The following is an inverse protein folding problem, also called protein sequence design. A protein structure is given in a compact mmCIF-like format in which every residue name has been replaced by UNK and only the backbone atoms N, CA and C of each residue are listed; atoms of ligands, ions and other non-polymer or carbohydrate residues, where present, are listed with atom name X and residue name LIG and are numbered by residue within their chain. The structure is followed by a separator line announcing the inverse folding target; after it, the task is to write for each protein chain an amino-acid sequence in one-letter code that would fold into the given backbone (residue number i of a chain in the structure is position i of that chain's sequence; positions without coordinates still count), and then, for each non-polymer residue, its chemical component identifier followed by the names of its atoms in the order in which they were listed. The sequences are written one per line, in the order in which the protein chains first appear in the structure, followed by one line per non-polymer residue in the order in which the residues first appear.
data_IF_264582690721
#
_entry.id   IF_264582690721
#
_cell.length_a   1.000
_cell.length_b   1.000
_cell.length_c   1.000
_cell.angle_alpha   90.00
_cell.angle_beta   90.00
_cell.angle_gamma   90.00
#
_symmetry.space_group_name_H-M   'P 1'
#
loop_
_entity.id
_entity.type
_entity.pdbx_description
1 polymer ?
#
# COMPACT_ATOMS: atom_id res chain seq x y z
N UNK A 1 7.29 -12.61 -11.48
CA UNK A 1 7.41 -11.42 -10.25
C UNK A 1 5.86 -11.53 -9.41
N UNK A 2 5.82 -12.29 -8.16
CA UNK A 2 4.34 -12.60 -7.71
C UNK A 2 3.73 -10.84 -7.69
N UNK A 3 2.66 -10.08 -7.77
CA UNK A 3 2.25 -8.94 -7.62
C UNK A 3 2.68 -8.39 -5.56
N UNK A 4 2.68 -7.57 -5.15
CA UNK A 4 2.72 -6.94 -4.12
C UNK A 4 2.28 -5.95 -3.80
N UNK A 5 1.98 -5.67 -2.50
CA UNK A 5 1.00 -4.11 -2.17
C UNK A 5 2.00 -4.53 -0.79
N UNK A 6 2.39 -2.64 -0.86
CA UNK A 6 3.11 -1.95 1.12
C UNK A 6 1.80 -1.23 1.13
N UNK A 7 1.59 -1.22 2.73
CA UNK A 7 1.30 -0.10 3.07
C UNK A 7 1.70 -0.09 3.94
N UNK A 8 2.52 1.19 4.54
CA UNK A 8 3.49 2.28 5.29
C UNK A 8 2.39 3.22 6.16
N UNK A 9 3.27 3.64 7.30
CA UNK A 9 2.58 4.54 7.79
C UNK A 9 4.02 5.88 8.14
N UNK A 10 3.77 7.06 7.41
CA UNK A 10 4.57 8.09 7.47
C UNK A 10 5.21 8.42 9.20
N UNK A 11 4.45 8.52 9.92
CA UNK A 11 5.38 8.33 11.34
C UNK A 11 5.54 6.99 12.21
N UNK A 12 5.57 6.12 11.39
CA UNK A 12 6.35 4.92 12.10
C UNK A 12 7.81 5.00 12.89
N UNK A 13 7.40 5.16 13.86
CA UNK A 13 8.91 5.27 14.72
C UNK A 13 9.40 3.79 15.06
N UNK A 14 9.29 2.95 14.69
CA UNK A 14 9.37 1.37 15.10
C UNK A 14 9.98 0.91 14.08
N UNK A 15 9.27 0.70 12.93
CA UNK A 15 9.91 0.56 11.50
C UNK A 15 10.14 1.59 10.97
N UNK A 16 11.11 2.27 10.37
CA UNK A 16 11.54 3.40 9.32
C UNK A 16 10.48 3.47 7.91
N UNK A 17 9.71 4.37 7.78
CA UNK A 17 9.22 4.15 6.28
C UNK A 17 9.54 4.40 5.21
N UNK A 18 11.24 4.25 5.45
CA UNK A 18 11.88 4.22 4.07
C UNK A 18 11.94 2.99 3.91
N UNK A 19 11.37 1.72 4.61
CA UNK A 19 12.03 0.58 4.56
C UNK A 19 10.76 0.21 3.37
N UNK A 20 9.54 0.48 3.95
CA UNK A 20 8.28 0.27 2.74
C UNK A 20 8.53 0.63 1.16
N UNK A 21 8.91 1.94 0.83
CA UNK A 21 9.95 2.56 0.12
C UNK A 21 11.05 1.40 -0.54
N UNK A 22 11.69 1.30 -0.10
CA UNK A 22 12.63 0.25 -0.32
C UNK A 22 12.19 -0.88 -0.38
N UNK A 23 11.36 -1.71 -0.11
CA UNK A 23 10.70 -3.07 -0.61
C UNK A 23 9.79 -2.80 -2.06
N UNK A 24 9.29 -1.87 -2.00
CA UNK A 24 8.52 -1.38 -3.05
C UNK A 24 9.48 -1.06 -4.53
N UNK A 25 10.69 -0.92 -4.37
CA UNK A 25 11.78 -0.26 -5.17
C UNK A 25 12.49 -1.43 -5.73
N UNK A 26 12.96 -2.27 -4.14
CA UNK A 26 13.47 -3.28 -5.05
C UNK A 26 12.71 -4.61 -5.33
N UNK A 27 11.11 -4.25 -5.24
CA UNK A 27 10.61 -5.17 -6.09
C UNK A 27 10.07 -5.23 -7.58
N UNK A 28 10.09 -3.81 -8.08
CA UNK A 28 9.75 -3.28 -8.91
C UNK A 28 11.14 -2.88 -9.60
N UNK A 29 12.30 -3.10 -9.17
CA UNK A 29 13.79 -3.33 -10.67
C UNK A 29 13.79 -4.42 -10.56
N UNK A 30 13.76 -5.54 -10.12
CA UNK A 30 13.97 -6.51 -10.09
C UNK A 30 12.78 -7.53 -11.17
N UNK A 31 11.59 -6.45 -11.05
CA UNK A 31 10.53 -6.51 -12.53
C UNK A 31 10.86 -6.01 -13.39
N UNK A 32 11.85 -5.14 -13.28
CA UNK A 32 12.20 -4.08 -14.68
C UNK A 32 10.78 -2.99 -14.93
N UNK A 33 10.43 -2.87 -13.77
CA UNK A 33 9.23 -1.82 -13.52
C UNK A 33 9.41 -0.16 -13.40
N UNK A 34 8.58 0.37 -13.57
CA UNK A 34 8.95 2.02 -13.07
C UNK A 34 7.71 2.41 -12.40
N UNK A 35 7.99 2.77 -11.83
CA UNK A 35 7.37 3.95 -10.49
C UNK A 35 6.19 5.10 -11.76
N UNK A 36 4.69 5.09 -12.05
CA UNK A 36 3.92 5.53 -11.76
C UNK A 36 4.12 7.16 -10.87
N UNK A 37 3.38 8.47 -11.55
CA UNK A 37 3.33 9.25 -10.48
C UNK A 37 2.29 9.11 -9.60
N UNK A 38 3.16 9.41 -8.39
CA UNK A 38 1.91 9.52 -6.87
C UNK A 38 0.84 10.32 -7.03
N UNK A 39 -0.48 9.41 -6.87
CA UNK A 39 -1.59 9.86 -6.50
C UNK A 39 -2.08 9.93 -4.41
N UNK A 40 -2.85 11.16 -4.77
CA UNK A 40 -2.80 10.97 -3.18
C UNK A 40 -4.67 10.66 -3.09
N UNK A 41 -4.96 10.05 -2.14
CA UNK A 41 -6.44 9.32 -2.18
C UNK A 41 -6.54 9.55 -0.77
N UNK A 42 -7.64 10.05 -0.17
CA UNK A 42 -8.81 10.33 1.10
C UNK A 42 -9.35 10.13 0.68
N UNK A 43 -10.62 9.32 2.34
CA UNK A 43 -12.24 9.03 2.26
C UNK A 43 -12.39 9.82 3.21
N UNK A 44 -13.18 11.09 3.17
CA UNK A 44 -13.55 11.56 4.37
C UNK A 44 -12.36 12.13 5.07
N UNK A 45 -12.55 12.50 6.13
CA UNK A 45 -11.69 12.49 7.49
C UNK A 45 -10.48 11.15 8.33
N UNK A 46 -10.58 10.45 6.91
CA UNK A 46 -9.35 9.38 6.87
C UNK A 46 -8.12 10.09 6.74
N UNK A 47 -7.27 9.32 7.33
CA UNK A 47 -5.69 10.07 6.71
C UNK A 47 -5.36 10.15 5.22
N UNK A 48 -5.04 11.00 4.46
CA UNK A 48 -4.57 10.71 3.07
C UNK A 48 -3.58 9.91 3.03
N UNK A 49 -3.53 8.89 1.96
CA UNK A 49 -2.72 8.00 1.28
C UNK A 49 -2.29 8.91 0.06
N UNK A 50 -0.61 8.56 -0.15
CA UNK A 50 -0.06 8.61 -1.30
C UNK A 50 0.03 6.94 -1.79
N UNK A 51 -0.37 6.53 -3.30
CA UNK A 51 -0.26 5.66 -4.30
C UNK A 51 0.19 5.95 -4.94
N UNK A 52 1.15 5.07 -4.91
CA UNK A 52 2.78 5.05 -5.68
C UNK A 52 2.65 3.30 -6.55
N UNK A 53 2.42 3.25 -8.26
CA UNK A 53 1.77 2.14 -8.51
C UNK A 53 3.25 1.54 -9.46
N UNK A 54 3.85 0.57 -9.49
CA UNK A 54 5.16 0.58 -10.36
C UNK A 54 4.92 -0.75 -11.43
N UNK A 55 4.98 0.08 -12.92
CA UNK A 55 4.19 -0.68 -13.38
C UNK A 55 5.48 -1.62 -14.90
N UNK A 56 4.79 -3.09 -15.29
CA UNK A 56 6.11 -3.22 -16.70
C UNK A 56 4.96 -3.54 -17.70
N UNK A 57 4.93 -2.80 -18.61
CA UNK A 57 4.39 -3.16 -19.60
C UNK A 57 3.33 -3.17 -19.79
N UNK A 58 2.44 -2.00 -18.89
CA UNK A 58 0.76 -1.47 -18.52
C UNK A 58 0.04 -2.54 -17.35
N UNK A 59 1.21 -3.49 -16.41
CA UNK A 59 1.01 -4.35 -15.74
C UNK A 59 1.19 -4.05 -14.23
N UNK A 60 0.99 -3.47 -13.43
CA UNK A 60 1.24 -3.42 -11.84
C UNK A 60 1.73 -4.54 -11.69
N UNK A 61 3.08 -4.18 -10.73
CA UNK A 61 3.90 -5.66 -10.18
C UNK A 61 4.09 -4.78 -8.66
N UNK A 62 4.06 -3.90 -8.30
CA UNK A 62 3.85 -3.31 -7.19
C UNK A 62 3.17 -2.12 -6.70
N UNK A 63 2.15 -1.85 -5.55
CA UNK A 63 1.35 -0.94 -4.83
C UNK A 63 2.24 -0.41 -3.79
N UNK A 64 2.71 1.03 -3.48
CA UNK A 64 3.20 1.45 -2.31
C UNK A 64 1.82 2.16 -2.05
N UNK A 65 1.31 2.20 -0.38
CA UNK A 65 0.59 2.96 0.20
C UNK A 65 1.10 4.07 1.42
N UNK A 66 1.93 5.42 1.06
CA UNK A 66 2.08 5.58 2.31
C UNK A 66 1.22 6.40 3.00
N UNK A 67 0.50 6.12 4.52
CA UNK A 67 -0.54 6.77 5.14
C UNK A 67 0.22 8.23 5.73
N UNK A 68 -0.42 9.16 5.60
CA UNK A 68 0.00 10.22 6.07
C UNK A 68 -0.23 10.07 7.63
N UNK A 69 1.01 10.29 8.27
CA UNK A 69 0.69 10.54 10.12
C UNK A 69 0.21 8.88 10.94
N UNK A 70 0.65 7.80 9.83
CA UNK A 70 -0.11 6.59 10.27
C UNK A 70 1.17 6.30 11.35
N UNK A 71 1.59 6.18 12.36
CA UNK A 71 2.13 5.50 13.29
C UNK A 71 2.47 4.03 12.83
N UNK A 72 3.12 3.14 13.81
CA UNK A 72 3.12 1.63 13.75
C UNK A 72 1.69 1.04 14.40
N UNK A 73 1.18 0.96 13.55
CA UNK A 73 -0.62 0.51 14.28
C UNK A 73 -1.01 0.10 12.56
N UNK A 74 -2.36 -0.60 13.09
CA UNK A 74 -2.85 -1.09 11.62
C UNK A 74 -3.87 0.09 11.19
N UNK A 75 -4.04 -0.23 9.82
CA UNK A 75 -4.67 1.24 9.42
C UNK A 75 -5.83 1.02 9.20
N UNK A 76 -7.11 1.89 10.09
CA UNK A 76 -8.63 1.87 9.67
C UNK A 76 -9.17 0.82 10.06
N UNK A 77 -8.52 -0.07 11.67
CA UNK A 77 -9.20 -0.90 12.16
C UNK A 77 -9.74 -0.51 13.23
N UNK A 78 -10.17 -1.27 14.20
CA UNK A 78 -11.06 -1.42 15.68
C UNK A 78 -10.32 -0.64 16.68
N UNK A 79 -10.83 0.91 17.19
CA UNK A 79 -10.67 1.52 17.62
C UNK A 79 -10.40 1.03 19.09
N UNK A 80 -10.80 -0.47 19.65
CA UNK A 80 -10.70 -1.18 20.67
C UNK A 80 -9.67 -2.00 21.09
N UNK A 81 -8.65 -2.17 19.79
CA UNK A 81 -7.63 -2.97 19.38
C UNK A 81 -5.97 -2.46 19.50
N UNK A 82 -5.71 -2.95 20.37
CA UNK A 82 -3.82 -2.79 20.39
C UNK A 82 -3.76 -2.67 18.90
N UNK A 83 -2.36 -1.66 18.99
CA UNK A 83 -1.78 -1.41 17.50
C UNK A 83 -2.48 -0.78 16.48
N UNK A 84 -3.99 -0.44 16.95
CA UNK A 84 -4.94 0.10 15.77
C UNK A 84 -5.36 1.68 15.38
N UNK A 85 -4.82 1.74 14.58
CA UNK A 85 -5.16 3.24 14.57
C UNK A 85 -6.51 3.68 13.68
N UNK A 86 -7.42 3.83 13.77
CA UNK A 86 -9.02 4.01 13.55
C UNK A 86 -9.06 5.06 12.33
N UNK A 87 -8.23 6.11 12.56
CA UNK A 87 -8.08 7.21 11.81
C UNK A 87 -7.82 7.01 10.34
N UNK A 88 -7.15 5.88 10.22
CA UNK A 88 -6.14 5.56 8.73
C UNK A 88 -6.81 5.00 7.76
N UNK A 89 -6.98 4.76 6.19
CA UNK A 89 -7.55 4.09 5.91
C UNK A 89 -7.76 2.92 5.82
N UNK A 90 -8.65 1.92 5.62
CA UNK A 90 -8.83 0.81 5.85
C UNK A 90 -7.95 -0.30 5.23
N UNK A 91 -7.48 -0.62 5.92
CA UNK A 91 -5.94 -1.56 5.48
C UNK A 91 -6.62 -2.84 5.18
N UNK A 92 -7.74 -3.30 5.34
CA UNK A 92 -8.18 -4.68 4.88
C UNK A 92 -8.89 -4.82 3.91
N UNK A 93 -10.02 -3.64 3.88
CA UNK A 93 -10.51 -3.55 2.22
C UNK A 93 -9.54 -3.20 1.10
N UNK A 94 -8.17 -2.52 1.45
CA UNK A 94 -7.30 -2.40 0.29
C UNK A 94 -6.74 -3.63 -0.05
N UNK A 95 -5.91 -4.46 1.02
CA UNK A 95 -5.89 -5.56 0.73
C UNK A 95 -7.15 -6.53 -0.18
N UNK A 96 -8.26 -6.80 0.30
CA UNK A 96 -8.77 -7.51 -0.04
C UNK A 96 -9.09 -7.41 -1.61
N UNK A 97 -9.19 -5.70 -2.00
CA UNK A 97 -9.57 -5.06 -3.15
C UNK A 97 -8.14 -5.80 -4.21
N UNK A 98 -6.94 -5.56 -3.53
CA UNK A 98 -5.36 -5.80 -4.49
C UNK A 98 -6.23 -7.44 -4.91
N UNK A 99 -6.07 -8.69 -3.67
CA UNK A 99 -6.04 -9.68 -3.73
C UNK A 99 -7.42 -10.24 -5.02
N UNK A 100 -8.26 -9.35 -4.97
CA UNK A 100 -9.77 -9.75 -5.73
C UNK A 100 -9.13 -9.20 -6.86
N UNK A 101 -8.36 -7.96 -7.75
CA UNK A 101 -7.67 -7.91 -9.07
C UNK A 101 -6.47 -8.92 -9.39
N UNK A 102 -6.01 -9.57 -8.42
CA UNK A 102 -5.03 -10.49 -8.44
C UNK A 102 -5.50 -11.92 -9.09
N UNK A 103 -6.83 -11.85 -8.72
CA UNK A 103 -8.01 -13.49 -9.09
C UNK A 103 -8.39 -12.98 -10.07
N UNK A 104 -8.93 -11.83 -10.50
CA UNK A 104 -9.64 -12.42 -11.35
C UNK A 104 -9.06 -11.72 -12.67
N UNK A 105 -7.78 -11.76 -12.52
CA UNK A 105 -6.84 -11.73 -13.42
C UNK A 105 -6.35 -12.96 -14.46
N UNK A 106 -5.73 -13.91 -13.24
CA UNK A 106 -5.73 -15.06 -13.09
C UNK A 106 -6.60 -16.06 -13.90
N UNK A 107 -7.99 -15.44 -13.64
CA UNK A 107 -9.23 -16.19 -13.84
C UNK A 107 -9.44 -15.91 -15.79
N UNK A 108 -9.10 -14.82 -16.25
CA UNK A 108 -9.22 -14.44 -17.29
C UNK A 108 -8.25 -14.34 -17.72
N UNK A 109 -6.62 -15.00 -18.01
CA UNK A 109 -5.79 -15.61 -18.72
C UNK A 109 -5.86 -17.02 -19.12
#
# INVERSE_FOLDING_TARGET
MPPLLVIHGSADHVVHPGNGVASARLWADAAGAQAAVPRTVQRGARYPMSVTEFRQRGRIVATLCEVAGLGHAWSGGAASQAHSDPRGPDASRLIWAFVTRQFDRIAAE
#
